data_IF_707572205639
#
_entry.id   IF_707572205639
#
_cell.length_a   1.000
_cell.length_b   1.000
_cell.length_c   1.000
_cell.angle_alpha   90.00
_cell.angle_beta   90.00
_cell.angle_gamma   90.00
#
_symmetry.space_group_name_H-M   'P 1'
#
loop_
_entity.id
_entity.type
_entity.pdbx_description
1 polymer ?
#
# COMPACT_ATOMS: atom_id res chain seq x y z
N UNK A 1 10.96 33.83 -25.51
CA UNK A 1 11.19 32.95 -25.11
C UNK A 1 10.92 33.09 -23.89
N UNK A 2 9.28 32.72 -23.52
CA UNK A 2 8.77 32.85 -22.78
C UNK A 2 8.87 32.45 -20.96
N UNK A 3 9.79 33.23 -20.63
CA UNK A 3 9.86 33.07 -18.81
C UNK A 3 8.72 32.85 -17.72
N UNK A 4 7.52 32.75 -18.75
CA UNK A 4 6.53 32.40 -17.40
C UNK A 4 6.71 31.36 -17.11
N UNK A 5 7.82 30.95 -15.89
CA UNK A 5 7.90 30.57 -15.07
C UNK A 5 7.32 29.49 -14.81
N UNK A 6 6.87 27.91 -14.51
CA UNK A 6 6.10 26.96 -14.17
C UNK A 6 6.29 27.03 -12.69
N UNK A 7 5.04 28.51 -12.28
CA UNK A 7 5.17 28.50 -10.53
C UNK A 7 3.97 27.72 -10.48
N UNK A 8 4.47 26.58 -9.42
CA UNK A 8 3.71 25.44 -9.21
C UNK A 8 2.20 25.99 -8.73
N UNK A 9 1.84 24.84 -9.23
CA UNK A 9 -0.20 25.97 -8.96
C UNK A 9 -0.13 25.49 -7.18
N UNK A 10 -0.99 26.41 -7.08
CA UNK A 10 -0.38 27.49 -5.52
C UNK A 10 -1.39 25.96 -4.81
N UNK A 11 -0.76 25.52 -3.30
CA UNK A 11 -1.52 24.61 -2.46
C UNK A 11 -2.82 23.98 -2.62
N UNK A 12 -3.79 25.24 -2.48
CA UNK A 12 -5.14 25.21 -2.54
C UNK A 12 -5.61 24.76 -3.74
N UNK A 13 -5.02 25.10 -4.86
CA UNK A 13 -5.77 24.24 -6.50
C UNK A 13 -5.49 23.13 -6.48
N UNK A 14 -4.35 22.55 -5.87
CA UNK A 14 -4.26 21.20 -6.12
C UNK A 14 -5.10 20.62 -5.31
N UNK A 15 -4.94 20.74 -3.90
CA UNK A 15 -6.18 20.68 -2.80
C UNK A 15 -7.48 20.21 -3.11
N UNK A 16 -8.17 21.55 -4.21
CA UNK A 16 -9.15 21.53 -4.46
C UNK A 16 -9.14 20.71 -5.98
N UNK A 17 -8.21 20.22 -6.53
CA UNK A 17 -8.50 19.56 -7.67
C UNK A 17 -9.22 18.24 -7.24
N UNK A 18 -10.07 18.24 -8.82
CA UNK A 18 -10.50 16.73 -8.79
C UNK A 18 -9.04 15.34 -8.65
N UNK A 19 -8.16 15.81 -9.02
CA UNK A 19 -7.13 14.57 -9.37
C UNK A 19 -6.63 14.26 -8.63
N UNK A 20 -6.19 14.94 -7.32
CA UNK A 20 -5.98 14.88 -5.87
C UNK A 20 -7.10 13.85 -5.30
N UNK A 21 -8.13 13.94 -5.06
CA UNK A 21 -9.14 13.29 -4.48
C UNK A 21 -9.37 11.65 -5.61
N UNK A 22 -9.29 11.93 -6.63
CA UNK A 22 -9.12 10.39 -7.47
C UNK A 22 -8.27 9.72 -7.31
N UNK A 23 -6.94 10.28 -6.65
CA UNK A 23 -5.50 9.57 -6.31
C UNK A 23 -5.89 8.91 -5.10
N UNK A 24 -6.73 9.63 -4.37
CA UNK A 24 -6.60 9.12 -2.51
C UNK A 24 -7.80 8.29 -2.37
N UNK A 25 -8.91 8.54 -3.44
CA UNK A 25 -9.45 7.25 -3.21
C UNK A 25 -9.25 6.20 -3.82
N UNK A 26 -8.57 5.80 -4.98
CA UNK A 26 -7.98 5.01 -5.20
C UNK A 26 -6.72 4.29 -4.57
N UNK A 27 -6.23 5.04 -3.98
CA UNK A 27 -5.45 4.49 -3.15
C UNK A 27 -6.42 3.62 -1.75
N UNK A 28 -7.19 4.41 -1.51
CA UNK A 28 -7.74 3.77 -0.67
C UNK A 28 -8.41 2.68 -0.83
N UNK A 29 -9.15 2.41 -1.89
CA UNK A 29 -9.61 1.32 -2.69
C UNK A 29 -8.61 -0.18 -2.69
N UNK A 30 -7.40 0.10 -3.35
CA UNK A 30 -6.39 -0.57 -3.33
C UNK A 30 -6.05 -0.88 -2.34
N UNK A 31 -6.27 -0.26 -1.13
CA UNK A 31 -5.21 -0.87 0.13
C UNK A 31 -6.03 -1.39 0.93
N UNK A 32 -7.71 -0.81 0.53
CA UNK A 32 -8.85 -1.97 1.80
C UNK A 32 -9.12 -3.35 1.35
N UNK A 33 -8.58 -3.55 -0.52
CA UNK A 33 -8.23 -5.00 -1.16
C UNK A 33 -7.23 -5.75 -0.05
N UNK A 34 -6.30 -5.09 -0.31
CA UNK A 34 -4.79 -5.61 0.72
C UNK A 34 -5.18 -6.07 1.80
N UNK A 35 -5.84 -5.66 2.40
CA UNK A 35 -6.49 -5.73 4.00
C UNK A 35 -7.22 -6.61 4.27
N UNK A 36 -8.20 -6.61 3.34
CA UNK A 36 -9.27 -7.25 3.22
C UNK A 36 -9.04 -9.01 2.70
N UNK A 37 -7.76 -8.92 1.86
CA UNK A 37 -7.20 -10.21 1.76
C UNK A 37 -6.34 -10.87 2.59
N UNK A 38 -5.18 -10.20 3.34
CA UNK A 38 -4.78 -10.22 4.84
C UNK A 38 -5.91 -11.04 5.89
N UNK A 39 -6.60 -10.61 6.16
CA UNK A 39 -7.24 -10.56 6.94
C UNK A 39 -8.63 -11.91 6.71
N UNK A 40 -8.85 -11.85 5.80
CA UNK A 40 -9.67 -13.13 5.40
C UNK A 40 -8.90 -14.18 5.19
N UNK A 41 -7.76 -14.22 4.72
CA UNK A 41 -6.69 -15.56 4.60
C UNK A 41 -6.26 -15.26 5.89
N UNK A 42 -5.71 -14.65 6.81
CA UNK A 42 -5.67 -15.28 8.45
C UNK A 42 -6.71 -15.28 9.14
N UNK A 43 -8.07 -15.35 9.03
CA UNK A 43 -9.00 -15.78 9.42
C UNK A 43 -9.73 -17.20 8.87
N UNK A 44 -9.14 -17.62 8.05
CA UNK A 44 -9.30 -19.11 6.94
C UNK A 44 -10.87 -18.63 6.74
N UNK A 45 -11.05 -18.19 6.10
CA UNK A 45 -12.84 -17.67 5.82
C UNK A 45 -12.57 -18.16 4.47
N UNK A 46 -14.00 -19.25 4.85
CA UNK A 46 -13.89 -20.69 3.72
C UNK A 46 -14.42 -20.50 2.24
N UNK A 47 -14.72 -19.10 2.17
CA UNK A 47 -15.54 -18.20 1.24
C UNK A 47 -14.96 -17.32 -0.01
N UNK A 48 -13.80 -17.06 1.01
CA UNK A 48 -12.81 -16.38 0.55
C UNK A 48 -11.49 -17.20 -0.44
N UNK A 49 -11.31 -18.22 0.44
CA UNK A 49 -10.20 -18.49 0.27
C UNK A 49 -10.47 -19.63 -0.81
N UNK A 50 -11.89 -19.92 -0.58
CA UNK A 50 -12.56 -20.63 -2.56
C UNK A 50 -12.57 -19.70 -3.46
N UNK A 51 -13.03 -18.65 -3.22
CA UNK A 51 -13.56 -17.86 -4.44
C UNK A 51 -11.66 -17.05 -4.79
N UNK A 52 -10.69 -17.12 -4.05
CA UNK A 52 -9.50 -16.54 -4.58
C UNK A 52 -8.77 -17.79 -5.04
N UNK A 53 -9.14 -19.08 -5.12
CA UNK A 53 -8.76 -20.34 -5.42
C UNK A 53 -6.86 -20.57 -4.63
N UNK A 54 -7.20 -20.22 -3.15
CA UNK A 54 -6.20 -20.38 -2.67
C UNK A 54 -5.58 -21.61 -2.61
N UNK A 55 -4.24 -22.32 -2.79
CA UNK A 55 -3.81 -23.66 -3.03
C UNK A 55 -3.17 -23.73 -1.22
N UNK A 56 -4.00 -25.29 -0.67
CA UNK A 56 -3.61 -25.51 0.23
C UNK A 56 -2.22 -25.59 0.97
N UNK A 57 -1.55 -26.15 0.00
CA UNK A 57 -0.08 -25.96 0.13
C UNK A 57 0.50 -24.46 0.54
N UNK A 58 0.42 -23.93 -0.36
CA UNK A 58 0.59 -22.06 -0.15
C UNK A 58 -0.33 -21.65 1.25
N UNK A 59 -1.54 -22.27 1.83
CA UNK A 59 -1.71 -21.56 3.11
C UNK A 59 -1.42 -22.54 4.16
N UNK A 60 -0.82 -23.79 4.06
CA UNK A 60 0.00 -24.51 4.91
C UNK A 60 1.30 -23.71 5.07
N UNK A 61 1.81 -23.23 4.24
CA UNK A 61 3.10 -22.60 4.26
C UNK A 61 2.99 -21.22 5.17
N UNK A 62 1.66 -20.43 4.76
CA UNK A 62 1.47 -18.90 5.64
C UNK A 62 1.22 -19.10 6.90
N UNK A 63 0.61 -20.30 6.99
CA UNK A 63 0.25 -21.15 8.65
C UNK A 63 1.84 -21.22 9.83
N UNK A 64 2.94 -21.98 8.66
CA UNK A 64 3.99 -22.43 9.53
C UNK A 64 4.72 -20.51 9.28
N UNK A 65 4.28 -20.03 8.87
CA UNK A 65 5.43 -18.47 9.02
C UNK A 65 5.78 -17.88 10.32
N UNK A 66 7.02 -17.70 10.08
CA UNK A 66 7.66 -17.58 11.33
C UNK A 66 6.93 -15.62 11.71
N UNK A 67 6.86 -15.50 13.14
CA UNK A 67 6.10 -14.33 13.58
C UNK A 67 6.28 -13.12 12.23
N UNK A 68 7.69 -13.03 12.70
CA UNK A 68 8.15 -11.83 12.01
C UNK A 68 7.67 -12.03 10.21
N UNK A 69 7.60 -12.38 9.62
CA UNK A 69 7.35 -12.37 8.33
C UNK A 69 5.39 -12.50 8.20
N UNK A 70 5.09 -13.17 8.74
CA UNK A 70 3.39 -12.62 9.07
C UNK A 70 3.10 -11.46 9.70
N UNK A 71 3.88 -10.87 10.81
CA UNK A 71 4.03 -9.26 11.27
C UNK A 71 4.34 -8.18 10.21
N UNK A 72 5.06 -8.39 9.80
CA UNK A 72 5.73 -7.88 8.09
C UNK A 72 4.63 -7.71 7.12
N UNK A 73 4.08 -8.67 7.27
CA UNK A 73 2.88 -8.60 5.76
C UNK A 73 1.60 -7.35 6.64
N UNK A 74 1.15 -7.91 8.27
CA UNK A 74 0.21 -7.59 8.88
C UNK A 74 0.89 -5.57 8.79
N UNK A 75 2.15 -5.37 9.07
CA UNK A 75 2.46 -4.18 9.04
C UNK A 75 2.26 -3.44 7.76
N UNK A 76 2.59 -4.31 6.71
CA UNK A 76 2.54 -3.46 5.66
C UNK A 76 1.33 -3.41 4.95
N UNK A 77 0.16 -4.19 4.86
CA UNK A 77 -1.47 -4.07 4.35
C UNK A 77 -1.76 -2.98 5.54
N UNK A 78 -2.10 -2.90 6.97
CA UNK A 78 -2.33 -1.52 7.59
C UNK A 78 -2.12 -0.89 8.00
N UNK A 79 -0.52 -0.64 7.62
CA UNK A 79 0.16 0.85 7.43
C UNK A 79 -0.10 1.69 6.28
N UNK A 80 -0.47 1.07 4.97
CA UNK A 80 -0.91 1.35 3.08
C UNK A 80 -2.17 1.50 4.02
N UNK A 81 -3.36 1.03 4.41
CA UNK A 81 -4.77 1.45 4.66
C UNK A 81 -4.43 2.57 5.71
N UNK A 82 -3.59 2.57 6.93
CA UNK A 82 -3.52 3.87 7.33
C UNK A 82 -2.87 5.54 6.51
N UNK A 83 -2.43 4.66 5.51
CA UNK A 83 -1.34 5.98 5.02
C UNK A 83 -2.78 6.22 3.70
N UNK A 84 -3.21 5.76 3.25
CA UNK A 84 -4.70 6.20 2.09
C UNK A 84 -5.23 6.63 2.94
N UNK A 85 -6.05 6.42 4.60
CA UNK A 85 -7.04 7.31 5.71
C UNK A 85 -6.27 8.63 5.50
N UNK A 86 -4.64 8.57 5.70
CA UNK A 86 -4.17 9.76 5.70
C UNK A 86 -3.96 10.56 4.98
N UNK A 87 -3.60 9.96 3.76
CA UNK A 87 -4.15 10.70 2.27
C UNK A 87 -5.32 11.72 2.07
N UNK A 88 -6.57 10.68 2.06
CA UNK A 88 -7.68 11.26 2.13
C UNK A 88 -8.16 12.32 3.24
N UNK A 89 -7.98 12.13 4.26
CA UNK A 89 -7.45 13.12 5.60
C UNK A 89 -6.25 14.46 5.42
N UNK A 90 -6.10 14.23 4.18
CA UNK A 90 -4.83 15.13 3.81
C UNK A 90 -3.60 15.79 4.54
N UNK A 91 -3.38 14.45 5.59
CA UNK A 91 -2.44 14.54 6.60
C UNK A 91 -1.08 14.47 6.53
N UNK A 92 0.38 15.14 6.45
CA UNK A 92 1.51 14.98 6.06
C UNK A 92 2.02 13.18 6.64
N UNK A 93 1.26 12.84 7.93
CA UNK A 93 1.47 11.98 7.92
C UNK A 93 1.81 10.52 6.90
N UNK A 94 0.59 10.81 6.41
CA UNK A 94 0.49 9.30 5.40
C UNK A 94 1.67 9.15 4.41
N UNK A 95 2.89 10.33 4.22
CA UNK A 95 4.19 9.79 3.87
C UNK A 95 4.85 8.51 4.68
N UNK A 96 4.82 8.85 6.03
CA UNK A 96 5.28 8.14 6.70
C UNK A 96 5.04 6.66 6.57
N UNK A 97 3.61 6.60 7.00
CA UNK A 97 2.78 5.44 7.00
C UNK A 97 3.02 4.39 5.83
N UNK A 98 3.20 5.21 4.71
CA UNK A 98 3.18 4.55 3.15
C UNK A 98 5.06 4.01 3.37
N UNK A 99 5.45 4.28 4.20
CA UNK A 99 7.39 4.37 4.41
C UNK A 99 6.89 2.86 5.24
N UNK A 100 6.17 2.76 6.22
CA UNK A 100 6.01 1.63 7.36
C UNK A 100 5.76 0.78 6.41
N UNK A 101 4.68 0.83 5.89
CA UNK A 101 4.49 -0.17 4.54
C UNK A 101 5.47 -0.75 3.48
N UNK A 102 5.65 0.02 3.26
CA UNK A 102 7.22 -0.59 2.52
C UNK A 102 8.19 -0.97 3.20
N UNK A 103 8.26 -1.11 4.08
CA UNK A 103 8.92 -1.72 5.15
C UNK A 103 8.82 -3.34 5.51
N UNK A 104 7.25 -2.97 6.20
CA UNK A 104 6.67 -3.99 6.47
C UNK A 104 6.24 -5.51 5.07
N UNK A 105 5.98 -4.98 3.82
CA UNK A 105 6.12 -5.55 2.61
C UNK A 105 7.60 -5.84 2.14
N UNK A 106 8.85 -5.33 2.11
CA UNK A 106 9.86 -5.89 1.81
C UNK A 106 10.28 -6.98 3.02
N UNK A 107 9.93 -6.90 4.10
CA UNK A 107 10.20 -8.07 5.11
C UNK A 107 9.21 -9.12 5.07
N UNK A 108 8.31 -9.53 4.82
CA UNK A 108 7.22 -10.24 4.23
C UNK A 108 7.48 -10.89 2.77
N UNK A 109 8.07 -10.19 2.09
CA UNK A 109 8.52 -11.26 0.31
C UNK A 109 9.81 -11.43 0.64
N UNK A 110 10.63 -11.18 1.30
CA UNK A 110 11.81 -11.60 1.59
C UNK A 110 12.34 -13.03 2.27
N UNK A 111 10.73 -12.73 3.08
CA UNK A 111 10.64 -14.12 4.02
C UNK A 111 9.92 -15.55 2.55
N UNK A 112 8.77 -14.66 1.45
CA UNK A 112 8.28 -15.98 0.93
C UNK A 112 8.83 -15.93 -0.21
N UNK A 113 10.09 -15.57 -0.69
CA UNK A 113 10.98 -15.71 -1.44
C UNK A 113 12.20 -16.51 -0.86
N UNK A 114 12.30 -16.27 0.15
CA UNK A 114 13.14 -18.09 0.51
C UNK A 114 12.45 -18.95 0.64
N UNK A 115 11.11 -18.98 1.33
CA UNK A 115 10.24 -20.24 1.45
C UNK A 115 9.80 -20.25 -0.34
N UNK A 116 10.09 -19.82 -1.21
CA UNK A 116 10.16 -20.11 -2.32
C UNK A 116 8.09 -20.75 -2.23
N UNK A 117 7.92 -19.48 -1.46
CA UNK A 117 6.20 -19.69 -2.11
C UNK A 117 6.19 -18.60 -3.34
N UNK A 118 6.70 -17.73 -4.07
CA UNK A 118 6.12 -17.23 -5.02
C UNK A 118 7.24 -17.51 -6.56
N UNK A 119 6.15 -18.20 -7.11
CA UNK A 119 6.08 -18.93 -8.01
C UNK A 119 7.36 -17.60 -9.24
N UNK A 120 6.77 -16.47 -9.49
CA UNK A 120 6.79 -15.00 -9.88
C UNK A 120 7.39 -13.94 -9.39
N UNK A 121 7.81 -13.10 -9.67
CA UNK A 121 8.24 -11.30 -8.77
C UNK A 121 7.00 -10.66 -9.17
N UNK A 122 5.84 -10.93 -10.09
CA UNK A 122 4.93 -10.00 -10.92
C UNK A 122 3.84 -9.42 -9.67
N UNK A 123 4.13 -10.44 -8.91
CA UNK A 123 2.61 -10.36 -7.54
C UNK A 123 3.48 -8.95 -6.72
N UNK A 124 4.84 -9.43 -5.80
CA UNK A 124 5.09 -8.50 -5.28
C UNK A 124 5.79 -7.16 -6.05
N UNK A 125 6.29 -7.55 -6.75
CA UNK A 125 6.81 -6.28 -7.77
C UNK A 125 5.45 -4.90 -8.25
N UNK A 126 4.27 -5.49 -8.18
CA UNK A 126 3.26 -4.50 -8.55
C UNK A 126 2.60 -4.19 -7.26
N UNK A 127 2.51 -4.92 -6.07
CA UNK A 127 2.79 -3.93 -4.74
C UNK A 127 3.61 -2.79 -4.07
N UNK A 128 4.63 -3.68 -4.55
CA UNK A 128 6.09 -2.56 -3.67
C UNK A 128 6.07 -1.24 -4.77
N UNK A 129 5.89 -1.61 -5.85
CA UNK A 129 5.59 -0.42 -7.09
C UNK A 129 4.54 0.46 -6.72
N UNK A 130 3.10 -0.27 -6.00
CA UNK A 130 1.68 0.34 -5.99
C UNK A 130 2.22 1.48 -4.85
N UNK A 131 3.00 0.55 -3.54
CA UNK A 131 3.12 1.24 -1.88
C UNK A 131 4.54 2.86 -2.45
N UNK A 132 5.34 2.33 -3.29
CA UNK A 132 6.70 3.78 -3.72
C UNK A 132 5.39 4.67 -4.44
N UNK A 133 4.81 4.47 -5.16
CA UNK A 133 4.21 5.44 -6.02
C UNK A 133 3.08 5.96 -5.13
N UNK A 134 2.41 5.34 -4.22
CA UNK A 134 1.50 5.91 -2.95
C UNK A 134 2.65 6.93 -2.43
N UNK A 135 3.29 6.60 -1.62
CA UNK A 135 4.99 6.95 -0.50
C UNK A 135 5.21 8.34 -1.70
N UNK A 136 5.47 8.24 -2.63
CA UNK A 136 5.82 9.47 -3.60
C UNK A 136 5.10 10.68 -3.62
N UNK A 137 4.02 10.02 -4.26
CA UNK A 137 2.68 10.85 -4.21
C UNK A 137 2.48 11.86 -3.25
N UNK A 138 2.47 10.90 -1.55
CA UNK A 138 2.02 11.63 -0.50
C UNK A 138 3.14 12.75 -0.32
N UNK A 139 4.49 12.25 -0.17
CA UNK A 139 5.85 13.65 -0.18
C UNK A 139 5.39 14.36 -1.26
N UNK A 140 5.18 14.17 -2.15
CA UNK A 140 5.28 15.45 -3.67
C UNK A 140 3.81 16.37 -2.99
N UNK A 141 2.66 15.95 -2.54
CA UNK A 141 2.19 16.78 -1.93
C UNK A 141 1.76 17.32 -0.49
N UNK A 142 2.83 16.78 0.41
CA UNK A 142 3.35 17.35 1.33
C UNK A 142 4.46 18.11 1.33
N UNK A 143 5.38 18.12 0.44
CA UNK A 143 5.88 19.52 -0.38
C UNK A 143 5.16 20.50 -0.92
N UNK A 144 4.18 20.06 -1.86
CA UNK A 144 3.81 21.33 -2.19
C UNK A 144 2.70 21.79 -0.93
N UNK A 145 2.34 21.46 0.06
CA UNK A 145 1.65 22.06 1.13
C UNK A 145 0.21 21.52 0.93
N UNK A 146 -0.22 20.77 0.59
CA UNK A 146 -1.82 20.01 0.23
C UNK A 146 -1.97 19.32 1.09
N UNK A 147 -1.18 18.74 2.48
CA UNK A 147 -0.80 17.96 3.00
C UNK A 147 -0.95 18.80 4.68
N UNK A 148 -1.32 18.18 5.93
CA UNK A 148 -1.07 19.29 7.07
C UNK A 148 -0.74 18.70 7.99
#
# INVERSE_FOLDING_TARGET
MDETLAKAAPADVLAGSKGFWVVAIASLLWNAYGVLDYSMTKLHNSAWLQAMKVDPAFLAKIDGAPAWATGGWAVGVWASLAGSLLLLLRSRHAALAFLVSLIGAVVSFSWMYGARIMPTLVVPAVIVGAIVLQWWYARRMDGAGVLR
#
